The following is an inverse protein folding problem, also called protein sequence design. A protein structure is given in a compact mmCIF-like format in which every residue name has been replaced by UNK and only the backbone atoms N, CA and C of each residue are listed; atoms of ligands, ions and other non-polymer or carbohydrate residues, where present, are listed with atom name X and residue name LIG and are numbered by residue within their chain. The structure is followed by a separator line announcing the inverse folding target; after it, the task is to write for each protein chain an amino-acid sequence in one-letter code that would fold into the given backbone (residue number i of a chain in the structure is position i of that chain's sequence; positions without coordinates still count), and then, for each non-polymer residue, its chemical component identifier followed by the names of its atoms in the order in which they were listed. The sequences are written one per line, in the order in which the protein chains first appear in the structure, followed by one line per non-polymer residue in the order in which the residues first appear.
data_IF_073438049382
#
_entry.id   IF_073438049382
#
_cell.length_a   1.000
_cell.length_b   1.000
_cell.length_c   1.000
_cell.angle_alpha   90.00
_cell.angle_beta   90.00
_cell.angle_gamma   90.00
#
_symmetry.space_group_name_H-M   'P 1'
#
loop_
_entity.id
_entity.type
_entity.pdbx_description
1 polymer ?
#
# COMPACT_ATOMS: atom_id res chain seq x y z
N UNK A 1 -11.52 24.28 63.98
CA UNK A 1 -10.86 23.41 64.29
C UNK A 1 -10.89 22.19 62.94
N UNK A 2 -12.11 22.08 62.71
CA UNK A 2 -12.29 21.69 61.12
C UNK A 2 -11.84 21.63 60.09
N UNK A 3 -11.82 22.72 59.82
CA UNK A 3 -11.33 23.64 58.54
C UNK A 3 -10.30 23.73 58.11
N UNK A 4 -9.17 23.51 59.67
CA UNK A 4 -7.44 22.92 59.79
C UNK A 4 -7.36 21.91 59.21
N UNK A 5 -7.94 20.89 59.77
CA UNK A 5 -7.37 19.67 59.38
C UNK A 5 -7.52 19.01 58.43
N UNK A 6 -8.93 19.41 58.01
CA UNK A 6 -9.49 19.45 56.17
C UNK A 6 -8.12 19.96 55.42
N UNK A 7 -7.47 20.80 55.54
CA UNK A 7 -6.33 21.82 54.91
C UNK A 7 -5.33 20.75 54.90
N UNK A 8 -5.37 20.20 55.93
CA UNK A 8 -3.71 20.02 56.26
C UNK A 8 -4.31 17.69 55.55
N UNK A 9 -5.17 17.37 55.30
CA UNK A 9 -5.13 16.31 54.62
C UNK A 9 -5.34 16.40 53.47
N UNK A 10 -5.50 17.71 52.79
CA UNK A 10 -5.52 18.03 51.64
C UNK A 10 -4.41 17.98 51.00
N UNK A 11 -3.15 19.07 51.79
CA UNK A 11 -1.76 19.10 51.82
C UNK A 11 -1.16 18.06 51.81
N UNK A 12 -1.55 16.27 52.46
CA UNK A 12 -0.59 15.62 52.35
C UNK A 12 -1.12 14.77 51.84
N UNK A 13 -2.34 14.85 50.79
CA UNK A 13 -2.17 14.00 49.43
C UNK A 13 -1.80 14.93 48.27
N UNK A 14 -2.01 15.95 48.02
CA UNK A 14 -1.70 16.98 47.10
C UNK A 14 -0.48 16.86 46.70
N UNK A 15 0.55 17.55 48.01
CA UNK A 15 1.93 17.63 47.67
C UNK A 15 2.66 16.65 47.35
N UNK A 16 2.78 15.09 47.78
CA UNK A 16 3.28 13.98 47.06
C UNK A 16 3.06 13.88 45.66
N UNK A 17 1.82 14.11 45.50
CA UNK A 17 1.24 14.04 44.10
C UNK A 17 2.12 14.84 43.24
N UNK A 18 2.35 16.25 43.31
CA UNK A 18 2.64 17.71 42.95
C UNK A 18 4.63 16.96 42.43
N UNK A 19 5.21 16.37 43.82
CA UNK A 19 6.62 15.88 43.90
C UNK A 19 6.59 14.92 43.05
N UNK A 20 5.80 14.37 43.01
CA UNK A 20 5.26 12.99 41.46
C UNK A 20 6.05 13.24 40.47
N UNK A 21 4.65 14.31 40.20
CA UNK A 21 4.37 15.06 38.68
C UNK A 21 5.70 16.17 38.44
N UNK A 22 6.41 16.65 39.61
CA UNK A 22 7.71 17.44 39.15
C UNK A 22 8.61 16.31 38.83
N UNK A 23 8.47 15.78 40.01
CA UNK A 23 9.85 14.14 39.46
C UNK A 23 9.91 13.70 38.45
N UNK A 24 8.78 13.42 38.02
CA UNK A 24 7.99 13.01 36.73
C UNK A 24 8.58 14.11 35.03
N UNK A 25 8.30 14.90 35.53
CA UNK A 25 8.30 16.18 34.48
C UNK A 25 10.16 16.63 34.50
N UNK A 26 11.09 15.92 35.61
CA UNK A 26 12.38 16.47 35.28
C UNK A 26 12.74 15.16 34.70
N UNK A 27 12.63 13.80 35.29
CA UNK A 27 13.43 12.77 34.48
C UNK A 27 13.11 12.97 33.29
N UNK A 28 11.75 13.00 32.90
CA UNK A 28 11.54 13.30 31.65
C UNK A 28 12.12 14.41 30.63
N UNK A 29 12.01 15.71 31.11
CA UNK A 29 13.19 16.07 30.45
C UNK A 29 14.57 15.96 29.98
N UNK A 30 15.06 15.86 31.42
CA UNK A 30 16.32 14.92 31.53
C UNK A 30 16.67 13.71 30.61
N UNK A 31 15.94 12.88 30.26
CA UNK A 31 16.11 11.60 29.21
C UNK A 31 15.31 12.02 27.73
N UNK A 32 14.70 12.95 27.63
CA UNK A 32 14.37 13.20 26.36
C UNK A 32 15.62 13.70 25.44
N UNK A 33 16.29 12.79 24.49
CA UNK A 33 17.29 13.57 23.44
C UNK A 33 16.11 14.40 22.56
N UNK A 34 16.81 15.81 22.75
CA UNK A 34 16.06 16.72 21.86
C UNK A 34 17.66 17.43 21.06
N UNK A 35 17.41 17.20 19.48
CA UNK A 35 18.00 17.51 18.45
C UNK A 35 18.89 18.88 18.92
N UNK A 36 19.94 19.48 18.49
CA UNK A 36 20.10 20.86 18.49
C UNK A 36 20.00 21.84 17.69
N UNK A 37 19.37 21.19 16.57
CA UNK A 37 18.72 21.98 15.61
C UNK A 37 16.88 21.59 15.26
N UNK A 38 16.11 22.30 14.53
CA UNK A 38 14.85 22.15 14.20
C UNK A 38 15.20 21.68 12.99
N UNK A 39 14.24 20.35 12.77
CA UNK A 39 14.59 19.89 11.49
C UNK A 39 13.34 20.84 10.54
N UNK A 40 14.06 21.61 9.12
CA UNK A 40 13.11 21.74 8.06
C UNK A 40 13.72 21.13 6.62
N UNK A 41 12.39 21.30 6.13
CA UNK A 41 12.63 21.18 5.35
C UNK A 41 13.36 21.90 4.24
N UNK A 42 13.68 21.40 2.84
CA UNK A 42 14.27 22.40 2.57
C UNK A 42 13.21 23.98 1.87
N UNK A 43 11.80 23.34 1.46
CA UNK A 43 10.61 24.13 1.31
C UNK A 43 10.57 25.21 2.62
N UNK A 44 11.41 24.75 3.52
CA UNK A 44 10.83 25.74 4.81
C UNK A 44 9.67 24.97 5.66
N UNK A 45 9.22 24.08 5.34
CA UNK A 45 8.38 22.98 6.40
C UNK A 45 8.63 22.37 7.37
N UNK A 46 8.65 22.35 8.90
CA UNK A 46 8.80 21.73 9.83
C UNK A 46 8.47 20.35 9.76
N UNK A 47 9.73 19.28 9.90
CA UNK A 47 9.50 18.08 10.19
C UNK A 47 10.62 17.31 11.28
N UNK A 48 10.17 17.04 12.30
CA UNK A 48 10.87 16.40 13.35
C UNK A 48 11.54 14.87 13.08
N UNK A 49 10.84 14.34 12.02
CA UNK A 49 10.76 12.72 11.61
C UNK A 49 12.58 12.68 10.99
N UNK A 50 13.32 13.61 10.56
CA UNK A 50 14.15 13.63 9.63
C UNK A 50 14.99 13.92 11.30
N UNK A 51 15.09 14.41 12.35
CA UNK A 51 15.83 14.49 13.82
C UNK A 51 16.06 12.78 13.70
N UNK A 52 15.34 11.68 13.28
CA UNK A 52 15.92 10.27 14.22
C UNK A 52 16.32 9.31 12.62
N UNK A 53 15.53 9.55 11.43
CA UNK A 53 15.21 9.23 10.42
C UNK A 53 16.04 9.85 9.68
N UNK A 54 17.25 10.08 9.19
CA UNK A 54 18.43 11.03 8.64
C UNK A 54 18.76 10.13 6.97
N UNK A 55 18.61 8.97 7.74
CA UNK A 55 19.15 7.85 6.27
C UNK A 55 18.10 7.78 5.93
N UNK A 56 17.16 8.06 5.50
CA UNK A 56 15.89 7.56 4.46
C UNK A 56 16.13 8.28 3.31
N UNK A 57 16.08 7.51 2.11
CA UNK A 57 16.42 8.26 0.96
C UNK A 57 15.25 7.38 -0.07
N UNK A 58 14.59 8.78 -0.65
CA UNK A 58 13.40 9.01 -1.19
C UNK A 58 14.06 9.02 -2.97
N UNK A 59 13.12 8.77 -3.75
CA UNK A 59 13.10 9.72 -5.18
C UNK A 59 13.21 11.10 -5.41
N UNK A 60 13.81 11.34 -6.07
CA UNK A 60 13.92 12.66 -6.40
C UNK A 60 12.57 13.99 -6.75
N UNK A 61 11.33 12.94 -6.74
CA UNK A 61 9.94 14.07 -6.52
C UNK A 61 9.62 13.85 -5.27
N UNK A 62 10.17 12.87 -4.36
CA UNK A 62 9.19 12.83 -3.02
C UNK A 62 10.91 12.99 -2.10
N UNK A 63 11.67 13.49 -2.42
CA UNK A 63 12.95 13.39 -1.32
C UNK A 63 12.22 14.26 -0.19
N UNK A 64 12.96 13.26 0.65
CA UNK A 64 12.28 13.65 2.38
C UNK A 64 12.63 15.07 3.31
N UNK A 65 14.09 15.36 2.59
CA UNK A 65 14.20 17.15 2.78
C UNK A 65 13.55 17.90 2.04
N UNK A 66 12.76 17.89 1.09
CA UNK A 66 12.13 18.58 0.43
C UNK A 66 10.53 18.69 0.72
N UNK A 67 9.94 17.48 0.91
CA UNK A 67 9.04 16.93 1.19
C UNK A 67 8.42 17.12 2.84
N UNK A 68 9.46 16.67 3.69
CA UNK A 68 8.74 15.82 4.80
C UNK A 68 8.66 14.36 4.60
N UNK A 69 8.04 14.19 5.64
CA UNK A 69 7.40 12.04 5.93
C UNK A 69 6.16 12.69 6.11
N UNK A 70 5.52 13.72 6.93
CA UNK A 70 4.38 13.58 7.69
C UNK A 70 3.74 14.02 6.17
N UNK A 71 3.54 14.64 5.18
CA UNK A 71 2.49 14.41 4.27
C UNK A 71 2.00 13.68 3.41
N UNK A 72 3.17 12.64 3.61
CA UNK A 72 2.53 11.27 3.18
C UNK A 72 2.14 10.67 4.03
N UNK A 73 3.32 10.31 5.61
CA UNK A 73 2.49 9.52 6.57
C UNK A 73 1.80 10.12 7.42
N UNK A 74 1.39 10.98 7.49
CA UNK A 74 0.05 11.52 8.51
C UNK A 74 1.53 11.55 9.72
N UNK A 75 0.77 11.24 10.51
CA UNK A 75 1.78 11.69 12.32
C UNK A 75 1.37 13.20 12.40
N UNK A 76 2.74 13.64 13.74
CA UNK A 76 2.75 14.57 14.43
C UNK A 76 4.06 14.91 14.08
N UNK A 77 4.61 16.00 13.28
CA UNK A 77 5.55 16.50 12.62
C UNK A 77 6.23 17.34 13.68
N UNK A 78 6.06 17.90 14.43
CA UNK A 78 6.39 18.64 15.74
C UNK A 78 7.11 18.58 16.68
N UNK A 79 7.05 16.98 17.43
CA UNK A 79 7.72 16.66 17.92
C UNK A 79 8.45 15.59 18.03
N UNK A 80 9.69 15.52 18.84
CA UNK A 80 10.49 13.97 18.50
C UNK A 80 10.14 12.86 19.52
N UNK A 81 9.06 12.86 20.35
CA UNK A 81 8.55 11.88 21.41
C UNK A 81 8.14 10.76 20.40
N UNK A 82 8.38 9.72 20.04
CA UNK A 82 8.29 8.34 19.93
C UNK A 82 7.13 8.39 19.39
N UNK A 83 6.03 8.32 20.68
CA UNK A 83 4.73 8.05 20.64
C UNK A 83 3.59 8.81 20.67
N UNK A 84 4.00 9.79 20.31
CA UNK A 84 2.85 11.55 19.92
C UNK A 84 3.62 11.69 18.66
N UNK A 85 4.88 11.49 18.01
CA UNK A 85 5.15 11.42 16.25
C UNK A 85 4.72 10.61 15.82
N UNK A 86 4.25 9.77 16.00
CA UNK A 86 3.54 8.27 15.41
C UNK A 86 2.32 8.06 15.05
N UNK A 87 1.83 9.22 16.68
CA UNK A 87 0.19 9.06 16.27
C UNK A 87 -0.61 9.28 14.91
N UNK A 88 -1.28 8.74 14.78
CA UNK A 88 -2.29 8.56 13.60
C UNK A 88 -1.45 8.71 12.42
N UNK A 89 -0.22 7.94 11.94
CA UNK A 89 0.50 7.86 11.01
C UNK A 89 -0.23 6.36 10.21
N UNK A 90 -0.03 7.17 8.71
CA UNK A 90 -0.58 5.74 7.97
C UNK A 90 0.63 5.63 7.31
N UNK A 91 0.82 3.80 7.45
CA UNK A 91 2.03 3.23 6.60
C UNK A 91 1.91 3.51 4.96
N UNK A 92 0.78 2.57 4.72
CA UNK A 92 0.91 3.01 2.94
C UNK A 92 0.11 4.45 2.46
N UNK A 93 0.32 5.65 2.66
CA UNK A 93 0.00 6.69 1.81
C UNK A 93 -0.81 6.64 0.80
N UNK A 94 -0.67 5.45 -0.35
CA UNK A 94 -1.29 5.59 -1.30
C UNK A 94 -2.92 5.25 -1.53
N UNK A 95 -2.83 4.98 -0.44
CA UNK A 95 -3.94 3.62 -0.02
C UNK A 95 -5.56 4.47 0.23
N UNK A 96 -6.55 4.10 -1.00
CA UNK A 96 -7.30 4.80 -1.45
C UNK A 96 -8.66 5.19 -0.32
N UNK A 97 -8.56 4.76 1.13
CA UNK A 97 -9.07 5.15 2.13
C UNK A 97 -8.52 6.42 2.63
N UNK A 98 -7.07 6.65 2.68
CA UNK A 98 -6.85 8.29 2.90
C UNK A 98 -5.86 8.92 2.01
N UNK A 99 -6.07 8.10 0.66
CA UNK A 99 -5.38 9.12 -0.30
C UNK A 99 -5.21 10.82 -0.49
N UNK A 100 -6.30 10.97 -0.04
CA UNK A 100 -7.21 11.88 0.16
C UNK A 100 -6.46 13.21 0.86
N UNK A 101 -5.88 12.75 1.74
CA UNK A 101 -5.13 13.06 3.16
C UNK A 101 -3.65 13.20 2.59
N UNK A 102 -2.93 12.37 1.67
CA UNK A 102 -1.53 12.44 1.11
C UNK A 102 -1.50 12.70 -0.19
N UNK A 103 -1.58 11.51 -1.08
CA UNK A 103 -1.13 12.31 -2.21
C UNK A 103 -2.27 13.03 -2.99
N UNK A 104 -3.44 12.80 -2.74
CA UNK A 104 -4.57 13.87 -3.04
C UNK A 104 -4.46 15.37 -2.78
N UNK A 105 -3.54 15.50 -1.81
CA UNK A 105 -3.27 16.99 -1.08
C UNK A 105 -3.08 18.56 -1.92
N UNK A 106 -3.11 19.51 -1.81
CA UNK A 106 -2.86 20.36 -2.46
C UNK A 106 -1.27 20.56 -2.49
N UNK A 107 -1.01 21.04 -4.27
CA UNK A 107 0.48 21.04 -4.41
C UNK A 107 0.79 19.39 -4.85
N UNK A 108 0.59 18.44 -4.58
CA UNK A 108 0.30 17.06 -4.78
C UNK A 108 0.23 16.25 -6.40
N UNK A 109 -0.93 15.47 -6.11
CA UNK A 109 -2.03 14.96 -6.81
C UNK A 109 -3.76 15.25 -6.65
N UNK A 110 -3.67 16.11 -6.65
CA UNK A 110 -5.20 16.21 -6.17
C UNK A 110 -6.45 16.03 -7.61
N UNK A 111 -5.93 16.04 -8.71
CA UNK A 111 -6.37 15.99 -10.01
C UNK A 111 -6.98 14.46 -10.15
N UNK A 112 -5.76 13.36 -9.84
CA UNK A 112 -5.98 12.25 -9.45
C UNK A 112 -6.68 11.32 -9.05
N UNK A 113 -7.28 11.89 -8.20
CA UNK A 113 -8.14 10.83 -6.92
C UNK A 113 -9.15 10.73 -7.43
N UNK A 114 -10.06 11.64 -8.06
CA UNK A 114 -11.43 11.34 -8.78
C UNK A 114 -10.79 10.20 -9.95
N UNK A 115 -10.07 10.53 -11.09
CA UNK A 115 -9.73 9.61 -11.84
C UNK A 115 -9.53 7.94 -11.38
N UNK A 116 -8.38 7.81 -10.00
CA UNK A 116 -8.44 6.67 -9.70
C UNK A 116 -9.73 5.78 -9.15
N UNK A 117 -10.45 6.65 -8.07
CA UNK A 117 -11.35 6.11 -7.36
C UNK A 117 -12.82 5.31 -8.68
N UNK A 118 -12.55 6.05 -10.04
CA UNK A 118 -13.29 5.54 -10.68
C UNK A 118 -13.38 4.77 -11.69
N UNK A 119 -11.68 4.32 -11.70
CA UNK A 119 -11.22 3.22 -12.76
C UNK A 119 -11.54 1.98 -12.18
N UNK A 120 -11.48 1.20 -13.69
CA UNK A 120 -12.02 -0.20 -13.68
C UNK A 120 -11.30 -0.99 -12.30
N UNK A 121 -9.89 -0.12 -12.17
CA UNK A 121 -8.92 -1.50 -11.14
C UNK A 121 -10.13 -0.94 -9.95
N UNK A 122 -10.76 0.40 -9.99
CA UNK A 122 -10.59 0.86 -8.08
C UNK A 122 -12.42 -0.29 -8.25
N UNK A 123 -12.66 -0.14 -9.07
CA UNK A 123 -14.28 -0.07 -8.92
C UNK A 123 -15.11 -1.51 -9.35
N UNK A 124 -14.20 -2.25 -10.31
CA UNK A 124 -14.84 -3.52 -10.95
C UNK A 124 -16.63 -3.68 -10.99
N UNK A 125 -16.92 -2.57 -11.39
CA UNK A 125 -18.34 -2.46 -11.82
C UNK A 125 -19.03 -3.20 -12.71
N UNK A 126 -18.14 -3.62 -13.65
CA UNK A 126 -18.51 -4.23 -14.80
C UNK A 126 -18.40 -5.89 -14.27
N UNK A 127 -17.50 -6.42 -13.77
CA UNK A 127 -17.14 -7.76 -13.05
C UNK A 127 -18.07 -8.14 -12.25
N UNK A 128 -18.56 -7.06 -11.17
CA UNK A 128 -19.76 -7.40 -10.45
C UNK A 128 -21.02 -7.39 -10.70
N UNK A 129 -20.96 -6.45 -11.86
CA UNK A 129 -22.86 -6.63 -12.27
C UNK A 129 -22.98 -7.74 -13.34
N UNK A 130 -21.95 -8.37 -14.08
CA UNK A 130 -22.02 -9.36 -14.86
C UNK A 130 -22.43 -10.74 -13.87
N UNK A 131 -21.29 -10.68 -12.64
CA UNK A 131 -21.37 -11.80 -11.67
C UNK A 131 -23.42 -11.67 -11.08
N UNK A 132 -23.22 -10.60 -10.40
CA UNK A 132 -24.54 -10.56 -10.05
C UNK A 132 -25.45 -11.17 -10.90
N UNK A 133 -25.76 -10.25 -11.71
CA UNK A 133 -26.68 -10.83 -12.68
C UNK A 133 -27.02 -12.61 -13.24
N UNK A 134 -25.52 -13.05 -13.25
CA UNK A 134 -25.28 -14.57 -13.87
C UNK A 134 -25.99 -15.08 -13.11
N UNK A 135 -25.41 -14.78 -11.70
CA UNK A 135 -26.18 -15.62 -10.32
C UNK A 135 -27.56 -15.50 -9.67
N UNK A 136 -28.42 -14.24 -10.62
CA UNK A 136 -29.96 -14.04 -10.48
C UNK A 136 -29.85 -13.50 -9.09
N UNK A 137 -28.55 -13.03 -8.85
CA UNK A 137 -28.78 -11.94 -7.41
C UNK A 137 -29.23 -10.19 -7.87
N UNK A 138 -29.23 -10.27 -9.23
CA UNK A 138 -29.66 -8.43 -9.65
C UNK A 138 -30.44 -9.09 -11.24
N UNK A 139 -31.34 -7.94 -11.61
CA UNK A 139 -32.32 -8.00 -12.62
C UNK A 139 -31.80 -7.44 -13.55
N UNK A 140 -30.73 -6.77 -13.42
CA UNK A 140 -29.55 -6.11 -15.12
C UNK A 140 -28.53 -6.09 -14.67
N UNK A 141 -27.48 -6.24 -15.88
CA UNK A 141 -26.49 -5.88 -15.49
C UNK A 141 -25.74 -3.98 -15.26
N UNK A 142 -26.55 -3.14 -15.44
CA UNK A 142 -26.83 -1.92 -14.60
C UNK A 142 -26.84 -1.14 -13.67
N UNK A 143 -26.53 -2.37 -12.65
CA UNK A 143 -26.60 -2.13 -11.02
C UNK A 143 -25.32 -1.06 -10.70
N UNK A 144 -25.75 -0.23 -9.90
CA UNK A 144 -25.22 0.68 -9.45
C UNK A 144 -23.98 -0.15 -8.24
N UNK A 145 -23.16 -0.69 -8.48
CA UNK A 145 -22.14 -1.69 -7.96
C UNK A 145 -20.54 -1.07 -7.88
N UNK A 146 -19.56 -0.97 -6.23
CA UNK A 146 -18.28 -0.87 -6.53
C UNK A 146 -17.57 -1.79 -5.43
N UNK A 147 -16.29 -2.01 -5.54
CA UNK A 147 -15.75 -2.43 -4.53
C UNK A 147 -15.96 -1.48 -3.61
N UNK A 148 -15.85 -0.13 -3.15
CA UNK A 148 -16.12 0.63 -2.20
C UNK A 148 -17.43 0.61 -1.78
N UNK A 149 -18.20 0.38 -2.51
CA UNK A 149 -19.44 -0.05 -1.77
C UNK A 149 -19.71 -1.42 -0.98
N UNK A 150 -19.24 -2.02 -1.56
CA UNK A 150 -19.29 -3.26 -1.05
C UNK A 150 -18.48 -3.23 0.08
N UNK A 151 -17.53 -3.04 0.31
CA UNK A 151 -16.73 -2.70 1.33
C UNK A 151 -17.26 -2.13 2.46
N UNK A 152 -18.24 -0.66 2.32
CA UNK A 152 -18.78 0.04 3.38
C UNK A 152 -20.27 -1.09 3.92
N UNK A 153 -20.90 -1.98 2.48
CA UNK A 153 -22.18 -1.89 2.75
C UNK A 153 -21.70 -3.20 4.06
N UNK A 154 -20.99 -4.22 3.31
CA UNK A 154 -20.39 -5.66 4.10
C UNK A 154 -21.53 -6.12 3.60
N UNK A 155 -21.88 -5.85 2.23
CA UNK A 155 -23.12 -7.15 1.95
C UNK A 155 -22.20 -8.79 1.23
N UNK A 156 -23.32 -9.79 1.55
CA UNK A 156 -22.42 -10.57 0.91
C UNK A 156 -23.35 -11.81 0.49
N UNK A 157 -22.80 -12.39 -0.82
CA UNK A 157 -23.80 -13.47 -1.38
C UNK A 157 -23.18 -14.36 -2.16
N UNK A 158 -23.44 -15.40 -2.51
CA UNK A 158 -22.51 -16.64 -3.36
C UNK A 158 -22.00 -16.02 -4.96
N UNK A 159 -22.32 -14.79 -4.94
CA UNK A 159 -21.98 -14.08 -6.39
C UNK A 159 -20.43 -13.22 -5.80
N UNK A 160 -20.74 -12.60 -4.72
CA UNK A 160 -19.94 -12.07 -3.94
C UNK A 160 -18.67 -12.75 -3.43
N UNK A 161 -18.74 -13.98 -2.74
CA UNK A 161 -18.03 -14.85 -1.78
C UNK A 161 -17.00 -15.38 -3.31
N UNK A 162 -17.44 -15.82 -4.60
CA UNK A 162 -16.92 -15.96 -5.35
C UNK A 162 -16.15 -14.57 -5.90
N UNK A 163 -16.32 -13.81 -6.31
CA UNK A 163 -15.47 -12.66 -6.28
C UNK A 163 -14.21 -12.13 -5.21
N UNK A 164 -14.65 -12.88 -4.00
CA UNK A 164 -14.21 -12.32 -3.10
C UNK A 164 -12.78 -13.13 -3.08
N UNK A 165 -12.98 -14.46 -3.23
CA UNK A 165 -12.04 -15.60 -3.35
C UNK A 165 -11.02 -15.73 -4.65
N UNK A 166 -11.64 -15.08 -5.73
CA UNK A 166 -11.10 -15.21 -7.15
C UNK A 166 -10.36 -13.90 -7.47
N UNK A 167 -11.03 -12.86 -7.54
CA UNK A 167 -10.74 -11.69 -7.99
C UNK A 167 -10.32 -10.45 -7.26
N UNK A 168 -10.83 -10.34 -5.71
CA UNK A 168 -10.77 -9.52 -4.85
C UNK A 168 -9.07 -9.14 -4.45
N UNK A 169 -8.20 -10.16 -4.42
CA UNK A 169 -7.45 -10.17 -4.36
C UNK A 169 -5.98 -9.10 -5.25
N UNK A 170 -6.64 -9.02 -6.43
CA UNK A 170 -5.97 -8.02 -7.45
C UNK A 170 -6.33 -6.58 -7.61
N UNK A 171 -7.19 -6.09 -6.52
CA UNK A 171 -8.15 -4.86 -6.57
C UNK A 171 -7.28 -3.62 -5.55
N UNK A 172 -7.56 -2.59 -6.15
CA UNK A 172 -7.17 -1.29 -5.43
C UNK A 172 -7.63 -1.20 -4.33
N UNK A 173 -8.41 -1.60 -3.64
CA UNK A 173 -9.26 -1.30 -2.55
C UNK A 173 -8.10 -2.00 -1.43
N UNK A 174 -7.92 -3.00 -1.73
CA UNK A 174 -7.43 -4.63 -1.27
C UNK A 174 -6.15 -3.81 -0.23
N UNK A 175 -6.04 -4.00 0.72
CA UNK A 175 -5.24 -3.22 1.77
C UNK A 175 -3.85 -3.90 1.55
N UNK A 176 -2.50 -3.81 1.86
CA UNK A 176 -1.33 -4.35 1.44
C UNK A 176 -0.99 -5.02 2.54
N UNK A 177 -0.61 -6.06 3.39
CA UNK A 177 -0.33 -6.18 4.33
C UNK A 177 -1.32 -6.62 5.51
N UNK A 178 -2.49 -6.54 5.19
CA UNK A 178 -3.56 -6.76 6.10
C UNK A 178 -3.92 -8.21 6.68
N UNK A 179 -3.95 -8.98 6.03
CA UNK A 179 -3.51 -10.53 6.25
C UNK A 179 -1.82 -11.11 6.29
N UNK A 180 -1.40 -11.07 6.92
CA UNK A 180 -0.60 -11.29 7.96
C UNK A 180 0.30 -13.11 7.19
N UNK A 181 -0.91 -13.95 7.36
CA UNK A 181 -1.54 -15.15 6.66
C UNK A 181 -1.09 -15.58 5.40
N UNK A 182 -1.10 -14.65 4.62
CA UNK A 182 -1.20 -14.55 3.43
C UNK A 182 0.09 -14.92 2.77
N UNK A 183 0.38 -15.37 1.30
CA UNK A 183 2.00 -15.61 1.07
C UNK A 183 1.85 -14.42 0.40
N UNK A 184 3.36 -13.94 0.98
CA UNK A 184 3.70 -12.62 0.48
C UNK A 184 3.36 -11.88 -0.65
N UNK A 185 3.15 -12.94 -1.96
CA UNK A 185 3.19 -12.00 -2.98
C UNK A 185 1.83 -11.67 -2.96
N UNK A 186 0.65 -11.90 -2.63
CA UNK A 186 -0.70 -11.58 -2.38
C UNK A 186 -0.67 -10.54 -1.43
N UNK A 187 -0.36 -10.36 -0.15
CA UNK A 187 0.08 -9.51 1.03
C UNK A 187 0.69 -8.09 0.05
N UNK A 188 1.62 -8.28 -1.05
CA UNK A 188 1.80 -7.14 -1.55
C UNK A 188 0.79 -6.27 -2.66
N UNK A 189 -0.15 -7.68 -3.08
CA UNK A 189 -1.18 -6.97 -4.02
C UNK A 189 -2.29 -5.67 -3.08
N UNK A 190 -2.42 -4.68 -3.79
CA UNK A 190 -3.39 -3.48 -3.69
C UNK A 190 -2.91 -2.17 -3.24
N UNK A 191 -3.23 -1.44 -2.49
CA UNK A 191 -2.41 -0.06 -1.96
C UNK A 191 -3.05 1.12 -2.93
N UNK A 192 -4.10 0.94 -3.41
CA UNK A 192 -4.46 2.09 -4.35
C UNK A 192 -3.27 2.62 -5.28
N UNK A 193 -2.74 4.01 -5.03
CA UNK A 193 -1.35 4.59 -5.76
C UNK A 193 -0.59 3.77 -5.98
N UNK A 194 0.23 3.07 -4.46
CA UNK A 194 0.97 1.62 -4.07
C UNK A 194 1.25 1.02 -4.94
N UNK A 195 -0.30 0.46 -5.64
CA UNK A 195 -0.26 -0.74 -6.21
C UNK A 195 0.60 -0.99 -7.50
N UNK A 196 0.77 0.57 -7.93
CA UNK A 196 1.69 0.71 -9.19
C UNK A 196 3.20 1.62 -9.01
N UNK A 197 2.97 2.64 -8.12
CA UNK A 197 4.04 3.25 -8.00
C UNK A 197 4.95 3.13 -6.79
N UNK A 198 4.82 1.40 -6.32
CA UNK A 198 6.13 1.51 -5.04
C UNK A 198 6.96 0.21 -6.04
N UNK A 199 8.20 1.25 -5.74
CA UNK A 199 9.17 0.06 -5.82
C UNK A 199 9.92 0.08 -4.69
N UNK A 200 11.10 -0.94 -4.47
CA UNK A 200 11.96 -1.33 -3.74
C UNK A 200 13.33 -0.51 -3.90
N UNK A 201 13.80 0.03 -3.18
CA UNK A 201 15.46 0.84 -3.98
C UNK A 201 16.47 -0.19 -4.08
N UNK A 202 17.65 0.34 -4.76
CA UNK A 202 18.39 -0.69 -5.56
C UNK A 202 18.93 -1.75 -4.23
N UNK A 203 19.57 -3.06 -5.12
CA UNK A 203 19.80 -3.78 -3.86
C UNK A 203 18.57 -4.40 -2.99
N UNK A 204 17.63 -4.12 -2.83
CA UNK A 204 16.53 -4.77 -1.79
C UNK A 204 15.25 -5.22 -3.32
N UNK A 205 14.70 -6.03 -3.03
CA UNK A 205 13.50 -6.56 -3.97
C UNK A 205 12.10 -6.84 -2.94
N UNK A 206 11.19 -6.73 -3.69
CA UNK A 206 9.34 -7.15 -3.33
C UNK A 206 9.14 -8.35 -4.37
N UNK A 207 8.25 -9.28 -4.04
CA UNK A 207 7.70 -10.16 -4.77
C UNK A 207 7.72 -10.24 -5.91
N UNK A 208 7.93 -10.94 -6.95
CA UNK A 208 7.81 -10.88 -8.88
C UNK A 208 6.92 -12.25 -8.70
N UNK A 209 6.56 -12.26 -9.84
CA UNK A 209 5.50 -13.49 -10.30
C UNK A 209 6.45 -14.48 -10.09
N UNK A 210 8.11 -14.58 -10.76
CA UNK A 210 8.74 -15.33 -10.41
C UNK A 210 9.94 -15.91 -9.10
N UNK A 211 9.53 -14.78 -8.59
CA UNK A 211 10.23 -14.91 -6.95
C UNK A 211 9.39 -14.47 -6.20
N UNK A 212 8.61 -15.02 -5.56
CA UNK A 212 7.58 -14.88 -4.68
C UNK A 212 7.22 -15.22 -3.08
N UNK A 213 8.09 -16.05 -2.72
CA UNK A 213 8.75 -17.10 -1.59
C UNK A 213 9.19 -16.13 -0.44
N UNK A 214 9.90 -14.60 -0.72
CA UNK A 214 11.48 -13.62 -0.11
C UNK A 214 11.03 -12.23 -0.70
N UNK A 215 10.79 -11.30 0.13
CA UNK A 215 10.56 -9.99 0.19
C UNK A 215 11.83 -9.27 1.27
N UNK A 216 12.56 -8.94 0.72
CA UNK A 216 13.16 -7.54 1.75
C UNK A 216 12.59 -6.56 2.77
N UNK A 217 11.40 -6.55 2.33
CA UNK A 217 9.89 -5.39 2.72
C UNK A 217 8.60 -6.17 3.06
N UNK A 218 8.79 -6.12 4.45
CA UNK A 218 7.37 -6.72 4.89
C UNK A 218 7.54 -5.97 6.70
N UNK A 219 6.57 -5.29 6.24
CA UNK A 219 6.07 -3.73 7.63
C UNK A 219 5.72 -4.51 9.31
N UNK A 220 5.48 -5.46 8.93
CA UNK A 220 5.61 -6.64 10.60
C UNK A 220 6.88 -7.80 10.85
N UNK A 221 7.52 -7.62 9.82
CA UNK A 221 8.79 -8.15 9.83
C UNK A 221 9.83 -7.45 11.23
N UNK A 222 11.04 -8.87 11.21
CA UNK A 222 11.59 -8.45 12.43
C UNK A 222 12.64 -7.76 12.16
N UNK A 223 12.96 -6.74 10.54
CA UNK A 223 13.77 -5.96 10.70
C UNK A 223 13.34 -4.41 11.77
N UNK A 224 14.16 -3.83 12.40
CA UNK A 224 14.23 -2.55 13.16
C UNK A 224 13.81 -1.75 12.21
N UNK A 225 15.17 -1.51 11.20
CA UNK A 225 14.84 -0.69 9.92
C UNK A 225 14.67 -1.22 8.91
N UNK A 226 13.60 -0.82 7.96
CA UNK A 226 13.16 -1.54 6.48
C UNK A 226 13.31 -0.46 5.70
N UNK A 227 14.34 -1.26 4.41
CA UNK A 227 14.51 -0.42 3.35
C UNK A 227 13.33 0.53 2.96
N UNK A 228 13.12 1.61 2.72
CA UNK A 228 11.88 2.65 2.32
C UNK A 228 11.76 2.14 0.84
N UNK A 229 10.38 2.20 0.25
CA UNK A 229 10.03 2.14 -0.60
C UNK A 229 10.43 3.71 -1.55
N UNK A 230 9.84 3.13 -3.07
CA UNK A 230 10.71 4.27 -3.88
C UNK A 230 8.97 4.68 -4.27
N UNK A 231 8.53 6.15 -4.15
CA UNK A 231 7.30 6.53 -5.32
C UNK A 231 7.19 7.03 -6.37
N UNK A 232 7.18 6.45 -7.72
CA UNK A 232 8.51 6.31 -8.93
C UNK A 232 6.88 6.62 -10.10
N UNK A 233 6.98 7.25 -11.20
CA UNK A 233 6.31 7.43 -12.74
C UNK A 233 6.60 6.50 -13.80
N UNK A 234 8.08 6.23 -13.27
CA UNK A 234 7.92 4.61 -14.79
C UNK A 234 8.01 3.66 -14.18
N UNK A 235 6.79 2.97 -14.32
CA UNK A 235 6.37 1.57 -13.53
C UNK A 235 7.06 0.63 -14.18
N UNK A 236 7.59 -0.09 -13.50
CA UNK A 236 7.80 -1.74 -13.85
C UNK A 236 6.66 -2.47 -14.45
N UNK A 237 7.39 -3.42 -15.16
CA UNK A 237 6.05 -4.34 -15.79
C UNK A 237 6.06 -4.88 -14.45
N UNK A 238 6.51 -5.64 -13.59
CA UNK A 238 6.42 -6.74 -12.42
C UNK A 238 5.57 -6.07 -11.67
N UNK A 239 5.12 -4.65 -11.76
CA UNK A 239 3.67 -4.08 -10.63
C UNK A 239 2.69 -4.62 -11.63
N UNK A 240 2.32 -4.36 -12.90
CA UNK A 240 1.21 -4.58 -13.74
C UNK A 240 1.18 -6.13 -13.99
N UNK A 241 2.01 -6.84 -13.72
CA UNK A 241 1.72 -8.49 -13.82
C UNK A 241 1.42 -9.10 -12.36
N UNK A 242 1.61 -8.49 -11.57
CA UNK A 242 1.75 -9.28 -10.28
C UNK A 242 -0.19 -9.25 -10.20
N UNK A 243 -0.74 -8.76 -11.01
CA UNK A 243 -2.42 -8.87 -10.55
C UNK A 243 -2.68 -9.60 -12.30
N UNK A 244 -1.41 -8.73 -13.45
CA UNK A 244 -2.40 -9.50 -14.90
C UNK A 244 -1.28 -10.81 -15.07
N UNK A 245 -1.27 -11.56 -14.23
CA UNK A 245 -1.04 -12.98 -14.87
C UNK A 245 -1.63 -14.20 -14.73
N UNK A 246 -3.05 -13.64 -14.73
CA UNK A 246 -3.50 -15.13 -14.45
C UNK A 246 -5.12 -14.11 -15.79
N UNK A 247 -5.40 -13.50 -15.83
CA UNK A 247 -6.75 -13.26 -16.26
C UNK A 247 -6.12 -12.63 -17.78
N UNK A 248 -6.41 -13.32 -18.81
CA UNK A 248 -5.66 -13.40 -19.75
C UNK A 248 -4.58 -13.70 -20.47
N UNK A 249 -3.71 -13.99 -19.26
CA UNK A 249 -2.29 -14.12 -18.88
C UNK A 249 -1.08 -13.01 -19.84
N UNK A 250 -2.08 -12.03 -19.97
CA UNK A 250 -1.39 -10.94 -20.80
C UNK A 250 -0.05 -10.68 -20.47
N UNK A 251 0.40 -10.67 -19.26
CA UNK A 251 1.56 -10.02 -18.64
C UNK A 251 2.70 -11.00 -18.49
N UNK A 252 2.21 -12.49 -18.20
CA UNK A 252 3.18 -13.87 -18.33
C UNK A 252 3.65 -13.42 -19.73
N UNK A 253 2.58 -13.90 -21.06
CA UNK A 253 2.91 -14.10 -22.54
C UNK A 253 3.73 -12.91 -22.90
N UNK A 254 3.76 -11.53 -22.45
CA UNK A 254 4.44 -10.37 -22.76
C UNK A 254 6.10 -10.33 -22.65
N UNK A 255 6.05 -11.28 -21.56
CA UNK A 255 7.46 -11.51 -20.85
C UNK A 255 7.66 -13.03 -21.29
N UNK A 256 7.14 -13.23 -22.06
CA UNK A 256 7.53 -15.13 -22.55
C UNK A 256 7.35 -15.71 -21.92
N UNK A 257 6.39 -16.03 -20.82
CA UNK A 257 5.98 -16.80 -19.88
C UNK A 257 4.75 -17.78 -20.34
N UNK A 258 4.44 -18.52 -20.39
CA UNK A 258 3.48 -19.37 -20.43
C UNK A 258 3.24 -20.71 -19.41
N UNK A 259 1.81 -20.16 -18.27
CA UNK A 259 1.77 -20.78 -17.62
C UNK A 259 1.10 -22.59 -18.05
N UNK A 260 2.38 -23.42 -17.55
CA UNK A 260 1.68 -24.70 -18.43
C UNK A 260 0.25 -25.71 -17.40
N UNK A 261 -0.01 -26.13 -18.08
CA UNK A 261 -1.22 -26.65 -17.77
C UNK A 261 -0.45 -27.64 -16.78
N UNK A 262 -0.58 -27.42 -15.30
CA UNK A 262 -0.72 -28.52 -14.40
C UNK A 262 0.37 -29.87 -13.44
N UNK A 263 1.41 -29.86 -14.46
CA UNK A 263 2.05 -30.90 -14.16
C UNK A 263 3.44 -30.78 -14.29
N UNK A 264 3.96 -29.19 -13.93
CA UNK A 264 5.45 -29.37 -13.74
C UNK A 264 6.27 -29.89 -14.55
N UNK A 265 6.10 -30.16 -15.83
CA UNK A 265 6.47 -30.20 -17.17
C UNK A 265 7.41 -29.55 -17.76
N UNK A 266 8.69 -29.78 -18.56
CA UNK A 266 9.01 -31.29 -18.61
C UNK A 266 9.64 -31.52 -17.66
N UNK A 267 9.48 -32.59 -16.41
CA UNK A 267 10.54 -33.25 -15.62
C UNK A 267 11.93 -33.23 -15.69
N UNK A 268 12.79 -32.70 -14.26
CA UNK A 268 14.01 -32.04 -14.29
C UNK A 268 14.43 -33.95 -13.34
N UNK A 269 15.15 -34.59 -13.99
CA UNK A 269 15.61 -35.20 -13.09
C UNK A 269 15.10 -36.31 -11.84
N UNK A 270 13.52 -36.66 -12.74
CA UNK A 270 12.64 -37.13 -12.30
C UNK A 270 11.72 -36.46 -11.09
N UNK A 271 12.19 -35.29 -10.84
CA UNK A 271 11.45 -34.13 -10.30
C UNK A 271 9.98 -33.14 -11.26
N UNK A 272 9.50 -32.29 -10.53
CA UNK A 272 8.71 -31.27 -11.19
C UNK A 272 9.90 -30.03 -11.89
N UNK A 273 9.42 -29.64 -12.57
CA UNK A 273 10.53 -28.62 -12.96
C UNK A 273 10.77 -27.18 -12.31
N UNK A 274 12.30 -26.84 -11.54
CA UNK A 274 12.16 -25.52 -10.62
C UNK A 274 11.05 -24.49 -11.38
N UNK A 275 10.94 -23.80 -12.24
CA UNK A 275 9.81 -23.10 -13.31
C UNK A 275 8.50 -22.61 -12.66
N UNK A 276 8.46 -22.11 -11.30
CA UNK A 276 7.14 -22.06 -10.87
C UNK A 276 6.76 -20.96 -10.88
N UNK A 277 5.75 -20.32 -10.71
CA UNK A 277 4.56 -19.28 -10.68
C UNK A 277 4.24 -19.35 -9.35
N UNK A 278 3.97 -17.58 -8.85
CA UNK A 278 3.04 -17.58 -7.10
C UNK A 278 1.94 -18.62 -7.41
N UNK A 279 1.91 -19.38 -6.45
CA UNK A 279 0.80 -20.14 -6.22
C UNK A 279 0.59 -21.54 -6.26
N UNK A 280 2.21 -22.00 -6.52
CA UNK A 280 2.23 -23.58 -6.70
C UNK A 280 1.76 -24.21 -8.37
N UNK A 281 1.95 -22.84 -9.45
CA UNK A 281 2.22 -22.78 -10.74
C UNK A 281 3.11 -23.02 -11.46
N UNK A 282 3.00 -23.46 -12.29
CA UNK A 282 3.85 -23.72 -13.35
C UNK A 282 4.08 -22.97 -14.59
N UNK A 283 5.41 -22.79 -15.41
CA UNK A 283 5.43 -21.97 -16.33
C UNK A 283 6.55 -22.89 -17.42
N UNK A 284 6.34 -22.41 -18.67
CA UNK A 284 6.98 -22.78 -19.78
C UNK A 284 7.86 -21.05 -20.46
N UNK A 285 9.37 -20.93 -20.89
CA UNK A 285 9.94 -20.15 -21.78
C UNK A 285 9.42 -20.15 -23.29
N UNK A 286 8.88 -19.32 -23.34
CA UNK A 286 8.25 -18.74 -24.98
C UNK A 286 8.77 -17.79 -25.33
N UNK A 287 9.13 -17.93 -26.53
CA UNK A 287 9.38 -16.33 -27.03
C UNK A 287 8.64 -15.23 -26.81
N UNK A 288 8.97 -14.46 -25.80
CA UNK A 288 8.41 -12.88 -25.80
C UNK A 288 8.16 -11.71 -26.69
N UNK A 289 6.63 -11.49 -26.35
CA UNK A 289 6.75 -9.91 -27.64
C UNK A 289 7.17 -9.19 -27.98
N UNK A 290 7.41 -8.72 -29.44
CA UNK A 290 8.14 -8.69 -30.07
C UNK A 290 8.82 -6.66 -29.28
N UNK A 291 7.76 -6.16 -28.51
CA UNK A 291 7.78 -4.60 -27.61
C UNK A 291 8.98 -4.56 -26.80
N UNK A 292 8.34 -5.82 -26.18
CA UNK A 292 9.09 -6.30 -24.36
C UNK A 292 10.69 -6.46 -25.05
N UNK A 293 10.72 -7.24 -26.17
CA UNK A 293 12.07 -7.55 -26.48
C UNK A 293 13.03 -6.45 -26.81
N UNK A 294 12.05 -5.38 -27.70
CA UNK A 294 12.85 -3.86 -27.93
C UNK A 294 12.35 -2.85 -26.88
N UNK A 295 12.85 -3.51 -25.46
CA UNK A 295 12.74 -2.42 -24.31
C UNK A 295 11.50 -1.69 -23.94
N UNK A 296 10.34 -1.78 -24.67
CA UNK A 296 9.20 -1.54 -24.57
C UNK A 296 8.52 -1.77 -23.05
N UNK A 297 7.82 -1.26 -22.03
CA UNK A 297 7.04 -1.93 -21.27
C UNK A 297 5.73 -1.22 -21.20
N UNK A 298 5.01 -1.80 -20.42
CA UNK A 298 3.38 -1.76 -20.23
C UNK A 298 2.94 -0.58 -20.42
N UNK A 299 3.77 0.75 -19.87
CA UNK A 299 3.10 1.88 -19.77
C UNK A 299 3.59 2.72 -21.32
N UNK A 300 4.18 1.77 -21.64
CA UNK A 300 4.78 2.78 -22.95
C UNK A 300 3.46 2.48 -23.82
N UNK A 301 2.43 1.86 -24.00
CA UNK A 301 1.28 1.69 -24.98
C UNK A 301 0.26 1.76 -24.57
N UNK A 302 0.34 1.63 -22.68
CA UNK A 302 -0.92 2.02 -21.96
C UNK A 302 -0.82 2.97 -20.70
N UNK A 303 -1.56 3.85 -21.41
CA UNK A 303 -1.50 5.64 -21.01
C UNK A 303 -2.04 5.85 -19.25
N UNK A 304 -1.38 6.83 -18.84
CA UNK A 304 -1.70 7.26 -17.55
C UNK A 304 -3.25 7.26 -17.29
N UNK A 305 -4.09 8.03 -18.73
CA UNK A 305 -5.41 8.46 -18.71
C UNK A 305 -6.14 7.21 -19.18
N UNK A 306 -5.43 6.17 -19.35
CA UNK A 306 -6.64 5.03 -20.13
C UNK A 306 -6.11 4.27 -18.59
N UNK A 307 -5.29 3.83 -17.73
CA UNK A 307 -5.12 3.07 -16.71
C UNK A 307 -5.66 3.88 -15.68
N UNK A 308 -5.29 4.94 -14.96
CA UNK A 308 -5.86 6.12 -13.70
C UNK A 308 -7.22 6.00 -14.01
N UNK A 309 -7.56 5.51 -15.40
CA UNK A 309 -8.98 6.27 -15.68
C UNK A 309 -9.52 8.16 -16.33
N UNK A 310 -10.88 8.37 -16.37
CA UNK A 310 -11.12 9.59 -17.14
C UNK A 310 -11.71 10.12 -15.66
N UNK A 311 -11.99 9.72 -14.85
CA UNK A 311 -12.79 10.76 -13.85
C UNK A 311 -14.27 9.70 -14.07
N UNK A 312 -14.79 9.73 -15.06
CA UNK A 312 -16.12 9.48 -15.57
C UNK A 312 -16.57 8.37 -14.76
N UNK A 313 -18.20 8.26 -13.84
CA UNK A 313 -18.57 6.97 -13.73
C UNK A 313 -19.22 6.53 -14.18
N UNK A 314 -19.17 5.28 -14.74
CA UNK A 314 -20.18 4.31 -15.56
C UNK A 314 -20.99 3.49 -14.80
N UNK A 315 -22.12 3.35 -15.21
CA UNK A 315 -23.11 1.88 -14.52
C UNK A 315 -22.62 0.90 -15.01
N UNK A 316 -21.72 0.33 -16.38
CA UNK A 316 -21.53 -0.69 -16.87
C UNK A 316 -20.60 -0.46 -17.44
N UNK A 317 -18.89 -0.83 -17.01
CA UNK A 317 -17.66 -0.65 -17.99
C UNK A 317 -16.78 -2.24 -17.49
N UNK A 318 -16.27 -2.48 -18.77
CA UNK A 318 -15.25 -3.73 -18.76
C UNK A 318 -14.17 -3.02 -19.61
#
# INVERSE_FOLDING_TARGET
MKKAAAKLLTALIFLPVIIGLIGYLVLRENTTKRPETISLTTAGYLDMCLSCHQDVKLDTAHDAKVVGCSPCHLGNNMTVDKDEAHRGMVLNPGDLRVVEQTCGTEGCHPADINKIKNSLMATNRGILATLLYYWGEAETQNGEYSIEKLLNSGETSLAIDYFRKLCASCHLWKQKYADPDAPLFVQEKGGGCSACHFVMPEGTAATTVTSFEQSDYVPQGELKMKPHPLIIKKIPDDNCIRCHNRSGRIGLSYIGKYEAEGYGTPYEEGEHSAKQLAGGRFYLELAEDIHHRKGMSCIDCHTRDEIMGDGTSYAHYE
#
